data_IF_196974988265
#
_entry.id   IF_196974988265
#
_cell.length_a   1.000
_cell.length_b   1.000
_cell.length_c   1.000
_cell.angle_alpha   90.00
_cell.angle_beta   90.00
_cell.angle_gamma   90.00
#
_symmetry.space_group_name_H-M   'P 1'
#
loop_
_entity.id
_entity.type
_entity.pdbx_description
1 polymer ?
#
# COMPACT_ATOMS: atom_id res chain seq x y z
N UNK A 1 -2.44 3.67 -3.93
CA UNK A 1 -1.88 2.84 -4.51
C UNK A 1 -3.32 1.64 -5.54
N UNK A 2 -4.52 1.62 -4.63
CA UNK A 2 -5.26 0.87 -5.83
C UNK A 2 -6.17 1.61 -6.86
N UNK A 3 -6.16 3.02 -6.10
CA UNK A 3 -7.18 4.16 -7.12
C UNK A 3 -6.35 4.92 -7.71
N UNK A 4 -5.27 5.11 -7.49
CA UNK A 4 -3.92 5.84 -8.22
C UNK A 4 -3.12 4.99 -9.09
N UNK A 5 -3.10 3.89 -9.14
CA UNK A 5 -1.83 3.26 -9.71
C UNK A 5 -2.71 1.51 -10.12
N UNK A 6 -3.52 1.26 -10.04
CA UNK A 6 -4.32 -0.24 -10.00
C UNK A 6 -3.22 -1.08 -9.52
N UNK A 7 -2.62 -0.66 -8.48
CA UNK A 7 -1.86 -1.39 -7.84
C UNK A 7 -2.30 -2.03 -6.15
N UNK A 8 -2.61 -3.54 -6.42
CA UNK A 8 -3.54 -4.10 -5.14
C UNK A 8 -2.53 -4.36 -3.93
N UNK A 9 -2.81 -3.96 -2.88
CA UNK A 9 -2.01 -4.44 -1.74
C UNK A 9 -2.73 -5.30 -0.54
N UNK A 10 -2.38 -6.50 -0.18
CA UNK A 10 -2.69 -7.42 0.66
C UNK A 10 -3.03 -6.65 2.15
N UNK A 11 -4.13 -6.90 2.41
CA UNK A 11 -4.63 -6.38 4.23
C UNK A 11 -3.92 -6.67 4.84
N UNK A 12 -2.67 -7.63 5.10
CA UNK A 12 -1.88 -7.78 6.12
C UNK A 12 -0.64 -7.28 5.61
N UNK A 13 0.34 -7.44 4.91
CA UNK A 13 1.50 -7.09 5.05
C UNK A 13 1.48 -5.69 3.99
N UNK A 14 1.34 -5.90 2.65
CA UNK A 14 1.50 -4.85 1.44
C UNK A 14 0.54 -3.38 2.15
N UNK A 15 -0.31 -3.72 2.67
CA UNK A 15 -1.24 -2.19 3.26
C UNK A 15 -0.73 -1.58 3.91
N UNK A 16 -0.08 -2.45 4.91
CA UNK A 16 0.40 -1.42 6.05
C UNK A 16 2.26 -1.36 5.18
N UNK A 17 2.89 -1.88 4.23
CA UNK A 17 4.04 -1.11 4.34
C UNK A 17 3.89 0.08 3.04
N UNK A 18 3.04 0.38 2.23
CA UNK A 18 1.99 0.95 1.11
C UNK A 18 1.60 2.09 2.60
N UNK A 19 0.85 2.10 3.71
CA UNK A 19 0.27 3.13 4.33
C UNK A 19 1.86 3.56 5.21
N UNK A 20 2.81 3.06 5.72
CA UNK A 20 3.88 4.02 6.05
C UNK A 20 4.32 4.26 4.99
N UNK A 21 5.24 4.02 3.92
CA UNK A 21 5.41 4.98 2.87
C UNK A 21 4.72 5.92 2.38
N UNK A 22 3.90 6.48 2.24
CA UNK A 22 2.35 7.56 2.44
C UNK A 22 2.83 8.41 3.60
N UNK A 23 2.52 7.57 4.88
CA UNK A 23 2.78 8.53 6.08
C UNK A 23 3.85 9.08 5.88
N UNK A 24 5.15 8.43 5.67
CA UNK A 24 6.69 9.33 5.79
C UNK A 24 6.76 9.99 4.64
N UNK A 25 6.24 10.01 3.57
CA UNK A 25 6.37 10.92 2.65
C UNK A 25 5.74 12.14 3.00
N UNK A 26 4.55 12.12 3.97
CA UNK A 26 3.29 13.31 3.55
C UNK A 26 4.02 13.93 4.69
N UNK A 27 4.92 13.47 6.18
CA UNK A 27 5.81 13.57 6.95
C UNK A 27 7.42 14.53 6.61
N UNK A 28 7.79 14.10 5.09
CA UNK A 28 8.97 15.09 4.75
C UNK A 28 10.01 13.74 5.21
N UNK A 29 9.74 12.72 5.47
CA UNK A 29 10.80 12.00 6.14
C UNK A 29 11.90 11.73 4.91
N UNK A 30 11.58 11.70 3.35
CA UNK A 30 12.83 11.39 2.77
C UNK A 30 12.90 13.22 2.48
N UNK A 31 14.31 13.51 1.98
CA UNK A 31 14.53 14.39 1.04
C UNK A 31 13.80 15.07 0.28
N UNK A 32 13.86 16.00 0.06
CA UNK A 32 12.44 16.69 -1.50
C UNK A 32 13.86 15.89 -2.56
N UNK A 33 13.39 15.22 -4.05
CA UNK A 33 13.85 15.10 -5.18
C UNK A 33 14.10 13.48 -5.10
N UNK A 34 14.17 12.89 -3.82
CA UNK A 34 14.51 11.39 -3.38
C UNK A 34 13.70 10.37 -4.58
N UNK A 35 14.00 9.67 -4.99
CA UNK A 35 13.80 8.75 -5.23
C UNK A 35 13.59 7.34 -4.41
N UNK A 36 12.40 6.93 -4.47
CA UNK A 36 11.81 5.90 -3.26
C UNK A 36 11.47 4.81 -4.21
N UNK A 37 12.39 3.19 -4.30
CA UNK A 37 11.93 2.34 -4.52
C UNK A 37 11.20 1.28 -3.28
N UNK A 38 9.71 1.00 -3.73
CA UNK A 38 8.98 0.44 -3.10
C UNK A 38 8.77 -1.13 -3.87
N UNK A 39 9.27 -1.84 -2.92
CA UNK A 39 9.42 -3.59 -3.02
C UNK A 39 7.68 -4.02 -3.08
N UNK A 40 7.18 -4.75 -4.21
CA UNK A 40 6.15 -4.88 -4.07
C UNK A 40 5.91 -6.53 -3.48
N UNK A 41 5.65 -6.88 -2.41
CA UNK A 41 6.23 -8.39 -2.28
C UNK A 41 4.74 -9.31 -2.60
N UNK A 42 3.58 -9.33 -3.19
CA UNK A 42 2.51 -9.61 -3.20
C UNK A 42 1.31 -9.66 -2.30
N UNK A 43 0.84 -11.06 -1.94
CA UNK A 43 0.03 -11.23 -0.98
C UNK A 43 -1.66 -10.25 -1.45
N UNK A 44 -1.71 -10.32 -2.67
CA UNK A 44 -3.45 -9.78 -2.55
C UNK A 44 -4.28 -10.79 -2.56
N UNK A 45 -3.86 -11.87 -3.10
CA UNK A 45 -5.43 -13.59 -3.12
C UNK A 45 -5.64 -13.28 -1.90
N UNK A 46 -4.93 -13.09 -0.62
CA UNK A 46 -4.78 -13.02 1.01
C UNK A 46 -6.38 -12.21 1.25
N UNK A 47 -6.75 -10.92 0.16
CA UNK A 47 -7.91 -10.05 0.29
C UNK A 47 -9.37 -10.78 0.35
N UNK A 48 -9.26 -12.02 -0.25
CA UNK A 48 -10.63 -12.84 -0.37
C UNK A 48 -11.00 -13.26 0.85
N UNK A 49 -10.22 -13.35 1.86
CA UNK A 49 -10.21 -13.57 3.57
C UNK A 49 -10.72 -12.86 3.97
N UNK A 50 -11.05 -11.58 3.35
CA UNK A 50 -11.11 -10.57 4.11
C UNK A 50 -12.65 -9.48 3.34
N UNK A 51 -13.16 -10.14 2.25
CA UNK A 51 -14.50 -9.73 1.57
C UNK A 51 -15.21 -8.94 2.47
N UNK A 52 -15.84 -9.01 3.65
CA UNK A 52 -16.73 -8.35 4.15
C UNK A 52 -15.87 -6.48 4.78
N UNK A 53 -14.15 -7.06 4.89
CA UNK A 53 -13.87 -5.38 4.87
C UNK A 53 -13.88 -4.58 4.08
N UNK A 54 -14.40 -5.24 2.68
CA UNK A 54 -14.11 -4.75 1.43
C UNK A 54 -15.14 -4.47 0.67
N UNK A 55 -16.56 -4.91 1.46
CA UNK A 55 -17.78 -5.16 0.69
C UNK A 55 -18.51 -3.78 -0.31
N UNK A 56 -18.02 -2.58 0.04
CA UNK A 56 -18.38 -1.56 -0.69
C UNK A 56 -17.26 -0.42 -1.07
N UNK A 57 -16.15 -1.50 -1.43
CA UNK A 57 -14.77 -0.64 -2.22
C UNK A 57 -14.12 0.29 -1.00
#
# INVERSE_FOLDING_TARGET
>A
AARTEAMMTGSVYEGQSMQGIIDLTRKGFFPEGSKVLYAHLGGAPALNGYSYYYREG
#
